data_IF_672334297922
#
_entry.id   IF_672334297922
#
_cell.length_a   1.000
_cell.length_b   1.000
_cell.length_c   1.000
_cell.angle_alpha   90.00
_cell.angle_beta   90.00
_cell.angle_gamma   90.00
#
_symmetry.space_group_name_H-M   'P 1'
#
loop_
_entity.id
_entity.type
_entity.pdbx_description
1 polymer ?
#
# COMPACT_ATOMS: atom_id res chain seq x y z
N UNK A 1 -5.84 -5.93 -16.27
CA UNK A 1 -4.70 -6.16 -14.77
C UNK A 1 -3.64 -6.36 -15.20
N UNK A 2 -1.98 -5.97 -14.67
CA UNK A 2 -0.64 -6.86 -14.86
C UNK A 2 -1.18 -8.20 -14.50
N UNK A 3 -0.55 -9.51 -14.72
CA UNK A 3 -0.40 -10.62 -14.05
C UNK A 3 1.05 -11.58 -14.02
N UNK A 4 1.18 -12.68 -13.19
CA UNK A 4 2.41 -13.29 -13.15
C UNK A 4 2.71 -13.90 -14.39
N UNK A 5 2.02 -14.34 -15.39
CA UNK A 5 2.46 -14.87 -16.53
C UNK A 5 3.34 -13.78 -18.05
N UNK A 6 2.47 -12.52 -17.52
CA UNK A 6 2.43 -11.61 -19.23
C UNK A 6 3.86 -10.83 -18.49
N UNK A 7 3.55 -10.16 -17.03
CA UNK A 7 4.28 -8.94 -16.50
C UNK A 7 4.61 -9.33 -14.84
N UNK A 8 5.71 -10.81 -15.18
CA UNK A 8 6.11 -10.87 -13.68
C UNK A 8 6.79 -10.32 -12.44
N UNK A 9 7.53 -9.23 -13.60
CA UNK A 9 8.32 -8.40 -12.55
C UNK A 9 7.02 -7.17 -11.41
N UNK A 10 6.28 -6.68 -12.27
CA UNK A 10 4.90 -5.61 -11.96
C UNK A 10 4.23 -6.49 -11.27
N UNK A 11 3.73 -7.62 -11.53
CA UNK A 11 2.90 -8.55 -10.56
C UNK A 11 3.62 -9.19 -8.94
N UNK A 12 5.25 -9.01 -9.05
CA UNK A 12 6.13 -9.74 -7.86
C UNK A 12 5.81 -7.71 -6.92
N UNK A 13 5.68 -7.03 -7.81
CA UNK A 13 6.02 -5.46 -6.89
C UNK A 13 4.60 -5.24 -6.61
N UNK A 14 3.07 -5.30 -7.30
CA UNK A 14 1.74 -5.59 -6.97
C UNK A 14 1.96 -6.60 -5.61
N UNK A 15 2.27 -7.80 -5.63
CA UNK A 15 2.00 -8.55 -4.48
C UNK A 15 3.33 -8.30 -3.34
N UNK A 16 4.11 -7.23 -3.51
CA UNK A 16 5.12 -6.98 -2.52
C UNK A 16 4.47 -5.43 -1.58
N UNK A 17 3.36 -4.44 -2.51
CA UNK A 17 2.92 -3.45 -1.84
C UNK A 17 1.73 -4.00 -0.67
N UNK A 18 1.13 -5.25 -1.47
CA UNK A 18 0.12 -6.21 -0.87
C UNK A 18 0.17 -6.86 0.64
N UNK A 19 1.63 -7.03 0.12
CA UNK A 19 2.21 -8.39 1.64
C UNK A 19 2.93 -7.31 3.03
N UNK A 20 3.58 -6.08 2.51
CA UNK A 20 3.68 -4.52 3.76
C UNK A 20 2.55 -4.35 3.41
N UNK A 21 1.60 -4.03 3.03
CA UNK A 21 0.05 -3.90 3.16
C UNK A 21 -0.29 -4.15 4.83
N UNK A 22 -0.09 -5.53 4.28
CA UNK A 22 -0.62 -6.77 5.38
C UNK A 22 0.13 -6.61 6.62
N UNK A 23 1.48 -6.68 6.53
CA UNK A 23 2.31 -6.21 7.25
C UNK A 23 2.12 -4.98 8.35
N UNK A 24 1.90 -4.35 8.26
CA UNK A 24 1.76 -3.07 7.97
C UNK A 24 0.86 -2.98 9.55
N UNK A 25 -0.37 -3.62 8.51
CA UNK A 25 -1.56 -3.55 9.28
C UNK A 25 -1.70 -4.24 10.37
N UNK A 26 -1.00 -5.86 10.45
CA UNK A 26 -0.95 -6.57 11.74
C UNK A 26 0.18 -5.68 12.73
N UNK A 27 0.98 -4.96 12.65
CA UNK A 27 1.71 -4.35 13.47
C UNK A 27 0.96 -3.32 14.10
N UNK A 28 0.66 -3.02 13.12
CA UNK A 28 -0.78 -1.44 14.13
C UNK A 28 -1.91 -2.02 14.73
N UNK A 29 -2.18 -3.20 14.73
CA UNK A 29 -3.34 -4.16 15.63
C UNK A 29 -2.88 -4.62 16.51
N UNK A 30 -1.35 -5.04 16.39
CA UNK A 30 -0.85 -5.45 17.45
C UNK A 30 -0.56 -3.95 18.23
N UNK A 31 0.27 -3.08 18.15
CA UNK A 31 0.69 -2.21 19.25
C UNK A 31 -0.49 -1.69 19.48
N UNK A 32 -1.80 -1.02 18.55
CA UNK A 32 -3.16 -0.53 19.32
C UNK A 32 -3.88 -1.30 20.65
N UNK A 33 -2.95 -2.94 20.21
CA UNK A 33 -3.70 -3.87 21.68
C UNK A 33 -2.97 -3.99 22.73
N UNK A 34 -1.20 -3.74 22.27
CA UNK A 34 -0.72 -3.91 23.79
C UNK A 34 0.30 -2.83 24.05
N UNK A 35 0.02 -1.54 23.48
CA UNK A 35 0.59 -0.32 24.25
C UNK A 35 -0.25 0.87 24.49
N UNK A 36 -0.88 0.79 26.15
CA UNK A 36 -1.44 1.52 26.26
C UNK A 36 -1.71 3.45 26.31
N UNK A 37 -0.16 3.47 25.80
CA UNK A 37 0.15 4.83 25.34
C UNK A 37 0.34 4.81 23.57
N UNK A 38 -1.01 4.05 23.24
CA UNK A 38 -1.10 4.04 21.35
C UNK A 38 -2.03 5.40 21.69
N UNK A 39 -1.87 5.91 20.62
CA UNK A 39 -2.58 7.51 20.52
C UNK A 39 -3.64 7.72 19.03
N UNK A 40 -3.82 8.61 18.99
CA UNK A 40 -4.47 8.93 17.13
C UNK A 40 -3.17 9.37 16.30
N UNK A 41 -1.96 9.84 17.33
CA UNK A 41 -1.04 10.54 16.53
C UNK A 41 -0.50 9.23 15.72
N UNK A 42 0.00 7.95 16.57
CA UNK A 42 0.20 6.85 16.01
C UNK A 42 -0.49 6.12 14.98
N UNK A 43 -2.08 5.88 15.39
CA UNK A 43 -2.58 5.51 14.40
C UNK A 43 -2.81 6.01 12.65
N UNK A 44 -2.22 7.12 13.03
CA UNK A 44 -2.54 8.00 11.57
C UNK A 44 -1.78 7.87 11.07
N UNK A 45 -0.47 7.44 11.55
CA UNK A 45 1.30 7.18 10.63
C UNK A 45 0.94 5.97 10.67
N UNK A 46 0.64 5.16 11.32
CA UNK A 46 0.78 3.28 10.66
C UNK A 46 -0.17 3.44 9.95
N UNK A 47 -1.88 4.09 9.72
CA UNK A 47 -2.54 3.82 8.45
C UNK A 47 -2.23 4.72 7.18
N UNK A 48 -1.50 5.68 7.68
CA UNK A 48 -0.84 6.35 6.47
C UNK A 48 0.20 5.48 5.97
N UNK A 49 0.82 4.32 6.62
CA UNK A 49 1.67 3.74 5.88
C UNK A 49 1.16 2.57 5.20
N UNK A 50 0.11 2.15 5.75
CA UNK A 50 -0.92 0.90 4.89
C UNK A 50 -1.63 1.74 3.75
N UNK A 51 -2.16 2.43 3.64
CA UNK A 51 -2.85 3.13 2.70
C UNK A 51 -1.64 3.37 1.57
N UNK A 52 -0.20 3.61 1.94
CA UNK A 52 1.04 4.20 0.82
C UNK A 52 0.88 2.76 -0.10
N UNK A 53 0.75 1.96 0.74
CA UNK A 53 1.03 0.89 0.16
C UNK A 53 -0.17 0.39 -0.59
N UNK A 54 -1.44 0.14 -0.33
CA UNK A 54 -3.06 0.18 -1.07
C UNK A 54 -2.64 0.96 -2.09
N UNK A 55 -2.50 1.86 -1.80
CA UNK A 55 -2.23 3.34 -2.80
C UNK A 55 -1.77 3.01 -4.13
N UNK A 56 -0.24 2.50 -3.99
CA UNK A 56 0.95 1.86 -4.86
C UNK A 56 0.31 0.57 -5.82
N UNK A 57 -0.72 -0.39 -4.80
CA UNK A 57 -1.04 -1.77 -5.48
C UNK A 57 -1.94 -1.10 -6.62
N UNK A 58 -3.30 -0.11 -6.25
CA UNK A 58 -4.28 0.13 -6.71
C UNK A 58 -3.36 1.01 -8.40
N UNK A 59 -2.66 1.67 -8.07
CA UNK A 59 -2.62 2.53 -9.41
C UNK A 59 -1.49 1.70 -10.49
N UNK A 60 -0.50 0.81 -9.77
CA UNK A 60 0.63 0.11 -10.62
C UNK A 60 0.23 -1.33 -11.02
N UNK A 61 -1.45 -1.42 -10.87
CA UNK A 61 -1.88 -2.71 -11.18
C UNK A 61 -2.19 -2.92 -12.84
N UNK A 62 -1.80 -1.65 -13.76
CA UNK A 62 -2.02 -1.98 -14.78
C UNK A 62 -0.34 -1.73 -15.74
N UNK A 63 0.64 -0.91 -14.68
CA UNK A 63 1.38 -0.94 -15.45
C UNK A 63 2.63 -2.09 -15.74
N UNK A 64 3.36 -2.10 -17.22
CA UNK A 64 4.19 -2.99 -17.45
C UNK A 64 5.37 -1.93 -17.72
N UNK A 65 6.19 -1.97 -17.00
CA UNK A 65 7.38 -0.89 -16.70
C UNK A 65 7.96 -0.65 -15.50
N UNK A 66 9.47 0.17 -15.86
CA UNK A 66 9.70 0.81 -14.65
C UNK A 66 8.97 1.48 -14.16
N UNK A 67 8.86 1.97 -12.92
CA UNK A 67 8.36 3.32 -11.98
C UNK A 67 9.27 4.40 -11.70
N UNK A 68 9.47 5.29 -12.25
CA UNK A 68 9.95 6.44 -11.77
C UNK A 68 9.96 7.22 -10.18
N UNK A 69 10.66 7.68 -9.52
CA UNK A 69 10.56 8.06 -8.19
C UNK A 69 9.66 9.13 -8.00
N UNK A 70 9.05 10.10 -8.91
CA UNK A 70 8.01 11.21 -9.02
C UNK A 70 6.77 10.04 -8.84
N UNK A 71 6.61 9.26 -9.79
CA UNK A 71 5.30 8.44 -10.15
C UNK A 71 5.54 7.49 -9.06
N UNK A 72 6.19 6.81 -7.83
CA UNK A 72 6.50 6.89 -6.98
C UNK A 72 5.60 7.60 -5.55
N UNK A 73 6.25 8.75 -5.94
CA UNK A 73 5.35 9.62 -4.56
C UNK A 73 3.88 9.43 -5.18
N UNK A 74 3.49 10.10 -6.77
CA UNK A 74 2.42 10.11 -6.80
C UNK A 74 1.20 9.02 -6.19
N UNK A 75 1.76 7.86 -6.99
CA UNK A 75 1.04 6.68 -6.46
C UNK A 75 0.73 6.07 -5.53
N UNK A 76 1.73 7.06 -4.18
CA UNK A 76 1.17 6.79 -2.83
C UNK A 76 0.04 7.73 -2.70
N UNK A 77 -0.60 8.19 -3.26
CA UNK A 77 -1.70 9.33 -2.54
C UNK A 77 -3.03 8.61 -2.78
N UNK A 78 -4.13 9.05 -2.05
CA UNK A 78 -5.16 8.18 -2.32
C UNK A 78 -5.55 8.69 -3.93
N UNK A 79 -6.36 7.33 -4.08
CA UNK A 79 -6.93 6.86 -5.41
C UNK A 79 -8.15 7.66 -5.32
N UNK A 80 -8.18 8.66 -6.54
CA UNK A 80 -9.61 9.46 -6.72
C UNK A 80 -10.79 9.03 -7.37
N UNK A 81 -10.29 7.47 -8.34
CA UNK A 81 -11.09 6.28 -9.01
C UNK A 81 -11.56 5.36 -8.36
N UNK A 82 -11.96 5.43 -7.10
CA UNK A 82 -12.30 4.26 -6.11
C UNK A 82 -13.87 5.03 -5.63
N UNK A 83 -14.68 4.47 -5.78
CA UNK A 83 -15.68 4.90 -5.73
C UNK A 83 -15.92 4.15 -3.60
N UNK A 84 -16.63 4.46 -2.96
CA UNK A 84 -16.80 3.79 -1.52
C UNK A 84 -17.84 3.10 -2.10
N UNK A 85 -17.86 1.63 -1.24
CA UNK A 85 -18.91 0.57 -1.05
C UNK A 85 -19.84 0.68 -0.44
#
# INVERSE_FOLDING_TARGET
MINKEQNPVGWAMLMHELNDAREHLSNLITESQNTPEYDEVNLRVDLGHVYSHLNRAWHHRNKSGDISGSEWVESSKFPTDLEPL
#
